data_IF_364839983687
#
_entry.id   IF_364839983687
#
_cell.length_a   1.000
_cell.length_b   1.000
_cell.length_c   1.000
_cell.angle_alpha   90.00
_cell.angle_beta   90.00
_cell.angle_gamma   90.00
#
_symmetry.space_group_name_H-M   'P 1'
#
loop_
_entity.id
_entity.type
_entity.pdbx_description
1 polymer ?
#
# COMPACT_ATOMS: atom_id res chain seq x y z
N UNK A 1 -1.07 6.04 -7.45
CA UNK A 1 -2.63 6.12 -7.77
C UNK A 1 -3.17 7.08 -6.67
N UNK A 2 -4.24 7.56 -7.17
CA UNK A 2 -5.16 8.56 -5.54
C UNK A 2 -6.47 7.96 -6.43
N UNK A 3 -7.16 7.33 -5.20
CA UNK A 3 -8.42 7.01 -5.77
C UNK A 3 -10.03 7.48 -4.29
N UNK A 4 -10.37 7.88 -4.77
CA UNK A 4 -11.70 8.44 -3.77
C UNK A 4 -12.84 7.75 -4.27
N UNK A 5 -13.51 7.47 -3.21
CA UNK A 5 -14.74 6.36 -2.65
C UNK A 5 -15.79 7.22 -2.53
N UNK A 6 -16.74 7.57 -2.35
CA UNK A 6 -18.17 8.18 -1.72
C UNK A 6 -19.14 7.29 -2.49
N UNK A 7 -20.33 7.49 -1.31
CA UNK A 7 -21.38 6.92 -2.09
C UNK A 7 -22.20 7.37 -2.96
N UNK A 8 -22.19 8.22 -3.28
CA UNK A 8 -22.52 8.88 -4.38
C UNK A 8 -21.91 9.81 -5.64
N UNK A 9 -21.55 9.80 -6.50
CA UNK A 9 -20.80 10.74 -7.30
C UNK A 9 -20.64 12.28 -7.31
N UNK A 10 -21.58 12.54 -6.55
CA UNK A 10 -22.02 13.77 -6.43
C UNK A 10 -20.50 14.73 -5.05
N UNK A 11 -20.56 13.62 -4.74
CA UNK A 11 -19.53 13.84 -3.61
C UNK A 11 -18.07 13.69 -3.52
N UNK A 12 -17.71 13.52 -5.13
CA UNK A 12 -16.38 13.69 -5.34
C UNK A 12 -16.30 14.84 -5.84
N UNK A 13 -15.69 16.01 -4.87
CA UNK A 13 -15.67 17.50 -5.38
C UNK A 13 -14.00 17.38 -6.23
N UNK A 14 -13.42 17.18 -6.29
CA UNK A 14 -11.98 17.01 -6.88
C UNK A 14 -11.28 15.18 -7.22
N UNK A 15 -10.72 15.02 -8.15
CA UNK A 15 -9.52 13.79 -8.75
C UNK A 15 -8.51 13.88 -7.76
N UNK A 16 -8.19 14.56 -7.14
CA UNK A 16 -6.50 14.60 -6.40
C UNK A 16 -6.87 14.51 -5.08
N UNK A 17 -5.82 13.67 -4.47
CA UNK A 17 -5.77 14.15 -2.97
C UNK A 17 -5.44 14.87 -2.68
N UNK A 18 -5.54 16.17 -1.33
CA UNK A 18 -4.86 16.91 -1.55
C UNK A 18 -3.68 16.74 -0.39
N UNK A 19 -2.94 17.72 0.34
CA UNK A 19 -2.06 17.88 1.26
C UNK A 19 -2.69 17.38 2.54
N UNK A 20 -2.04 16.12 3.02
CA UNK A 20 -2.75 15.75 4.44
C UNK A 20 -4.15 15.34 4.85
N UNK A 21 -4.80 14.75 3.30
CA UNK A 21 -6.17 14.53 3.18
C UNK A 21 -6.58 13.13 3.02
N UNK A 22 -5.35 12.20 2.73
CA UNK A 22 -5.31 10.65 2.35
C UNK A 22 -5.71 9.83 3.73
N UNK A 23 -7.01 9.59 3.61
CA UNK A 23 -7.38 8.36 5.22
C UNK A 23 -6.68 7.17 4.74
N UNK A 24 -6.32 6.43 3.83
CA UNK A 24 -5.50 5.26 3.88
C UNK A 24 -4.50 5.69 2.45
N UNK A 25 -3.23 4.91 2.66
CA UNK A 25 -2.43 4.51 1.84
C UNK A 25 -1.75 2.90 2.13
N UNK A 26 -1.44 2.57 1.02
CA UNK A 26 -1.34 1.58 0.61
C UNK A 26 -0.06 1.32 -0.05
N UNK A 27 0.51 1.21 0.27
CA UNK A 27 2.69 1.47 -0.07
C UNK A 27 2.97 -0.28 -0.46
N UNK A 28 3.34 -0.27 -1.67
CA UNK A 28 3.77 -1.39 -1.82
C UNK A 28 4.96 -1.45 -2.03
N UNK A 29 5.96 -0.59 -1.54
CA UNK A 29 7.73 -0.71 -1.36
C UNK A 29 7.50 0.79 -0.43
N UNK A 30 8.64 0.35 0.43
CA UNK A 30 9.21 1.46 0.96
C UNK A 30 9.48 3.03 0.55
N UNK A 31 10.27 2.56 -0.25
CA UNK A 31 10.72 4.33 -1.50
C UNK A 31 9.36 4.67 -2.15
N UNK A 32 8.66 4.26 -2.69
CA UNK A 32 7.75 5.18 -3.41
C UNK A 32 6.92 6.08 -1.81
N UNK A 33 6.43 5.37 -0.76
CA UNK A 33 5.70 5.48 0.23
C UNK A 33 6.37 6.47 0.86
N UNK A 34 7.86 6.54 1.47
CA UNK A 34 8.36 7.46 1.54
C UNK A 34 9.00 8.37 1.30
N UNK A 35 8.20 8.55 -0.19
CA UNK A 35 8.60 9.85 -1.21
C UNK A 35 8.02 11.02 -0.83
N UNK A 36 8.51 12.46 -1.14
CA UNK A 36 7.99 13.60 -0.93
C UNK A 36 6.54 13.78 -1.47
N UNK A 37 6.17 13.33 -2.44
CA UNK A 37 4.78 13.22 -3.07
C UNK A 37 3.93 12.54 -2.03
N UNK A 38 4.40 11.16 -1.53
CA UNK A 38 3.25 10.38 -0.69
C UNK A 38 3.25 10.82 0.35
N UNK A 39 4.23 10.99 1.44
CA UNK A 39 4.76 11.93 2.69
C UNK A 39 3.33 13.40 2.73
N UNK A 40 3.71 13.54 1.49
CA UNK A 40 2.65 15.07 1.77
C UNK A 40 1.49 15.21 1.99
N UNK A 41 0.85 13.64 1.34
CA UNK A 41 -0.63 13.42 1.22
C UNK A 41 -1.04 12.88 2.44
N UNK A 42 0.25 12.57 3.63
CA UNK A 42 -0.29 12.04 5.02
C UNK A 42 -0.57 13.03 5.94
N UNK A 43 -1.36 12.32 7.27
CA UNK A 43 -1.60 13.38 8.28
C UNK A 43 -1.52 12.48 8.93
N UNK A 44 -0.81 12.72 10.39
CA UNK A 44 -1.00 12.53 11.88
C UNK A 44 -1.88 12.68 12.05
N UNK A 45 -2.45 11.40 12.55
CA UNK A 45 -4.38 11.36 13.45
C UNK A 45 -4.85 11.00 12.40
N UNK A 46 -5.01 11.33 11.25
CA UNK A 46 -5.89 11.03 9.99
C UNK A 46 -5.68 9.97 9.20
N UNK A 47 -4.51 9.82 8.95
CA UNK A 47 -4.12 8.73 7.82
C UNK A 47 -3.60 7.72 8.26
N UNK A 48 -4.25 6.22 8.27
CA UNK A 48 -3.91 4.69 8.22
C UNK A 48 -3.19 4.65 7.17
N UNK A 49 -1.95 3.67 7.07
CA UNK A 49 -1.13 3.19 6.61
C UNK A 49 -0.90 1.56 6.06
N UNK A 50 -0.75 0.73 5.28
CA UNK A 50 -0.26 -0.28 5.39
C UNK A 50 0.81 -0.46 4.09
N UNK A 51 2.10 -0.82 4.36
CA UNK A 51 3.50 -0.30 3.65
C UNK A 51 3.74 -2.02 3.76
N UNK A 52 4.30 -2.20 2.19
CA UNK A 52 5.03 -2.98 2.46
C UNK A 52 6.65 -3.08 2.47
N UNK A 53 7.23 -3.66 3.39
CA UNK A 53 8.70 -3.03 3.81
C UNK A 53 9.80 -3.95 3.54
N UNK A 54 9.70 -4.88 2.50
CA UNK A 54 10.71 -6.15 1.97
C UNK A 54 11.70 -5.19 1.12
N UNK A 55 12.57 -5.43 1.49
CA UNK A 55 14.07 -4.64 1.16
C UNK A 55 14.31 -5.05 -0.54
N UNK A 56 13.80 -3.97 -1.60
CA UNK A 56 14.07 -4.40 -3.23
C UNK A 56 15.25 -4.01 -3.74
N UNK A 57 16.49 -5.01 -3.60
CA UNK A 57 17.35 -3.93 -4.05
C UNK A 57 17.41 -3.26 -5.65
N UNK A 58 17.35 -1.78 -5.58
CA UNK A 58 17.20 -0.57 -6.65
C UNK A 58 18.44 -1.06 -7.52
N UNK A 59 18.17 -0.07 -8.62
CA UNK A 59 19.28 0.64 -9.66
C UNK A 59 20.42 0.85 -8.60
N UNK A 60 20.49 1.50 -7.71
CA UNK A 60 21.59 1.94 -6.93
C UNK A 60 22.45 1.23 -6.04
N UNK A 61 22.16 0.31 -5.97
CA UNK A 61 22.60 -0.85 -5.85
C UNK A 61 23.19 -1.58 -6.02
N UNK A 62 23.15 -1.64 -7.99
CA UNK A 62 24.20 -2.25 -8.50
C UNK A 62 25.65 -0.91 -9.39
N UNK A 63 24.98 0.28 -8.87
CA UNK A 63 26.22 1.43 -9.16
C UNK A 63 27.00 1.63 -7.63
N UNK A 64 26.44 1.10 -6.50
CA UNK A 64 27.14 1.50 -5.52
C UNK A 64 27.54 0.21 -4.79
N UNK A 65 28.00 -1.01 -4.65
CA UNK A 65 27.77 -2.23 -3.61
C UNK A 65 28.02 -2.03 -2.02
N UNK A 66 28.84 -0.77 -1.62
CA UNK A 66 28.80 -0.18 -0.52
C UNK A 66 27.28 0.82 -0.01
N UNK A 67 26.19 1.04 -0.58
CA UNK A 67 25.15 1.47 -0.78
C UNK A 67 24.50 0.57 0.22
N UNK A 68 24.33 1.22 1.71
CA UNK A 68 22.81 0.72 2.58
C UNK A 68 21.82 1.33 2.20
N UNK A 69 20.71 0.39 1.58
CA UNK A 69 19.28 0.83 2.10
C UNK A 69 18.65 1.26 3.39
N UNK A 70 17.95 2.35 2.70
CA UNK A 70 17.97 3.63 4.32
C UNK A 70 16.85 2.83 5.13
N UNK A 71 16.42 2.03 5.65
CA UNK A 71 14.92 0.84 5.81
C UNK A 71 14.55 2.22 7.16
N UNK A 72 15.50 2.62 7.66
CA UNK A 72 15.39 2.71 9.01
C UNK A 72 14.63 3.87 8.99
N UNK A 73 15.41 5.06 7.91
CA UNK A 73 14.80 6.60 7.54
C UNK A 73 13.73 6.45 7.20
N UNK A 74 13.36 5.88 5.86
CA UNK A 74 12.40 5.67 5.34
C UNK A 74 11.33 4.81 5.98
N UNK A 75 11.01 4.47 6.87
CA UNK A 75 10.14 4.07 7.95
C UNK A 75 9.63 5.25 8.78
N UNK A 76 10.59 5.64 9.54
CA UNK A 76 10.73 6.98 10.37
C UNK A 76 9.87 7.89 9.62
N UNK A 77 10.41 8.19 8.15
CA UNK A 77 9.83 9.46 8.13
C UNK A 77 8.68 9.45 7.19
N UNK A 78 7.66 7.68 7.14
CA UNK A 78 6.48 7.56 7.06
C UNK A 78 5.57 7.52 8.57
N UNK A 79 6.13 6.72 9.65
CA UNK A 79 5.53 6.64 10.88
C UNK A 79 5.33 8.20 11.32
N UNK A 80 6.54 9.10 11.08
CA UNK A 80 6.02 10.91 11.18
C UNK A 80 5.05 11.59 10.52
N UNK A 81 4.74 11.02 9.54
CA UNK A 81 3.89 11.08 8.41
C UNK A 81 2.46 11.16 8.74
N UNK A 82 2.03 9.35 9.22
CA UNK A 82 1.01 8.84 9.78
C UNK A 82 0.83 9.19 11.05
N UNK A 83 1.71 9.73 12.15
CA UNK A 83 1.65 9.04 13.21
C UNK A 83 2.55 7.83 13.75
N UNK A 84 3.04 7.70 14.68
CA UNK A 84 3.79 6.36 14.93
C UNK A 84 2.98 5.15 15.42
N UNK A 85 1.29 5.22 15.64
CA UNK A 85 0.37 4.02 15.52
C UNK A 85 -0.04 4.29 14.30
N UNK A 86 0.22 5.16 13.18
CA UNK A 86 -0.76 5.13 11.84
C UNK A 86 -0.69 4.58 11.09
N UNK A 87 0.15 3.72 11.20
CA UNK A 87 1.37 2.90 9.71
C UNK A 87 1.68 1.32 10.11
N UNK A 88 1.23 0.34 9.84
CA UNK A 88 1.56 -1.05 9.63
C UNK A 88 2.78 -1.45 8.22
N UNK A 89 3.89 -1.91 9.23
CA UNK A 89 4.91 -2.59 7.97
C UNK A 89 4.84 -3.48 8.43
N UNK A 90 4.51 -4.36 6.85
CA UNK A 90 4.41 -6.02 6.85
C UNK A 90 5.46 -6.04 5.99
N UNK A 91 6.20 -7.47 6.28
CA UNK A 91 6.81 -7.92 5.00
C UNK A 91 5.72 -8.94 3.31
N UNK A 92 5.18 -8.03 2.78
CA UNK A 92 4.22 -8.43 2.22
C UNK A 92 4.95 -9.26 0.62
N UNK A 93 5.94 -9.02 0.35
CA UNK A 93 6.55 -9.36 -0.52
C UNK A 93 6.84 -11.26 -0.09
N UNK A 94 7.58 -11.31 1.27
CA UNK A 94 7.85 -12.57 2.14
C UNK A 94 6.69 -13.67 2.08
N UNK A 95 5.98 -12.39 2.56
CA UNK A 95 4.24 -13.43 2.95
C UNK A 95 3.64 -14.05 1.46
N UNK A 96 3.48 -13.12 0.70
CA UNK A 96 3.22 -13.45 -0.57
C UNK A 96 3.88 -14.67 -1.06
N UNK A 97 5.40 -14.64 -0.99
CA UNK A 97 5.87 -15.77 -1.68
C UNK A 97 6.06 -17.00 -0.53
N UNK A 98 6.10 -16.97 0.69
CA UNK A 98 5.73 -17.91 1.34
C UNK A 98 4.32 -18.87 1.34
N UNK A 99 3.00 -17.54 0.97
CA UNK A 99 1.56 -18.87 0.66
C UNK A 99 1.62 -18.81 -0.17
N UNK A 100 1.90 -17.99 -1.41
CA UNK A 100 1.40 -18.38 -2.99
C UNK A 100 1.82 -18.95 -3.74
N UNK A 101 3.40 -19.19 -3.19
CA UNK A 101 4.94 -19.95 -3.76
C UNK A 101 5.12 -18.31 -5.04
N UNK A 102 4.89 -16.93 -5.03
CA UNK A 102 5.01 -15.99 -5.93
C UNK A 102 4.56 -14.81 -5.28
N UNK A 103 5.50 -14.05 -5.54
CA UNK A 103 5.75 -12.18 -4.91
C UNK A 103 4.94 -11.38 -5.65
N UNK A 104 4.33 -12.09 -7.11
CA UNK A 104 3.30 -11.23 -7.75
C UNK A 104 2.05 -11.10 -7.23
N UNK A 105 1.74 -11.88 -5.87
CA UNK A 105 0.62 -11.63 -5.34
C UNK A 105 0.96 -10.82 -3.88
N UNK A 106 1.67 -10.18 -3.48
CA UNK A 106 2.05 -8.53 -2.75
C UNK A 106 0.80 -7.49 -3.12
N UNK A 107 0.83 -7.25 -4.19
CA UNK A 107 -0.28 -6.41 -4.23
C UNK A 107 -2.02 -6.31 -3.76
N UNK A 108 -2.02 -7.46 -4.03
CA UNK A 108 -3.12 -8.28 -3.61
C UNK A 108 -3.56 -8.48 -1.72
N UNK A 109 -2.43 -9.33 -1.91
CA UNK A 109 -2.08 -9.76 -0.51
C UNK A 109 -1.83 -8.12 0.56
N UNK A 110 -1.46 -7.14 0.51
CA UNK A 110 -1.50 -6.23 0.72
C UNK A 110 -2.60 -5.53 0.66
N UNK A 111 -3.92 -5.53 -0.45
CA UNK A 111 -4.97 -5.20 -0.46
C UNK A 111 -5.93 -5.28 0.79
N UNK A 112 -5.79 -6.73 0.39
CA UNK A 112 -6.36 -7.80 1.61
C UNK A 112 -6.15 -7.51 3.19
N UNK A 113 -4.88 -7.14 3.24
CA UNK A 113 -4.70 -6.61 4.54
C UNK A 113 -5.03 -5.66 5.19
N UNK A 114 -5.17 -4.26 4.38
CA UNK A 114 -5.71 -2.73 4.36
C UNK A 114 -7.47 -3.02 4.33
N UNK A 115 -8.22 -4.06 3.67
CA UNK A 115 -9.42 -4.30 3.83
C UNK A 115 -9.81 -4.64 5.30
N UNK A 116 -9.22 -5.61 5.61
CA UNK A 116 -9.21 -6.48 7.12
C UNK A 116 -8.91 -5.33 8.03
N UNK A 117 -8.26 -4.66 7.96
CA UNK A 117 -7.84 -3.74 9.04
C UNK A 117 -9.55 -2.28 9.15
N UNK A 118 -10.55 -2.87 7.58
CA UNK A 118 -11.05 -1.74 7.55
C UNK A 118 -11.23 0.00 6.71
N UNK A 119 -10.12 -0.04 6.19
CA UNK A 119 -9.41 0.82 5.38
C UNK A 119 -9.81 1.17 4.28
N UNK A 120 -10.46 0.08 3.40
CA UNK A 120 -10.86 -0.03 1.90
C UNK A 120 -12.46 -0.12 2.31
N UNK A 121 -13.21 0.44 1.75
CA UNK A 121 -14.60 1.08 2.19
C UNK A 121 -15.60 0.78 0.88
N UNK A 122 -15.54 -0.78 0.80
CA UNK A 122 -15.70 -1.60 -0.39
C UNK A 122 -16.28 -2.62 0.03
N UNK A 123 -17.27 -3.57 -0.01
CA UNK A 123 -17.26 -4.82 0.25
C UNK A 123 -16.22 -6.02 -0.31
N UNK A 124 -16.39 -6.82 0.51
CA UNK A 124 -15.57 -8.08 -0.14
C UNK A 124 -16.80 -8.95 -1.40
N UNK A 125 -17.48 -8.77 -1.76
CA UNK A 125 -17.97 -9.53 -2.64
C UNK A 125 -17.81 -8.31 -3.80
N UNK A 126 -17.82 -7.35 -3.98
CA UNK A 126 -17.40 -6.55 -5.07
C UNK A 126 -16.03 -6.49 -5.06
N UNK A 127 -15.08 -6.70 -4.57
CA UNK A 127 -13.76 -7.22 -4.82
C UNK A 127 -13.65 -7.96 -5.53
N UNK A 128 -14.03 -9.10 -4.75
CA UNK A 128 -14.53 -10.67 -5.60
C UNK A 128 -14.78 -10.64 -7.05
N UNK A 129 -15.58 -10.06 -6.68
CA UNK A 129 -16.35 -9.60 -8.35
C UNK A 129 -15.42 -9.06 -9.36
N UNK A 130 -14.90 -7.63 -8.86
CA UNK A 130 -13.54 -7.14 -9.38
C UNK A 130 -12.58 -8.49 -9.81
N UNK A 131 -12.05 -9.15 -9.21
CA UNK A 131 -10.91 -10.14 -9.63
C UNK A 131 -11.30 -10.71 -10.52
N UNK A 132 -12.61 -11.48 -10.88
CA UNK A 132 -13.41 -12.54 -11.78
C UNK A 132 -13.25 -11.36 -12.95
N UNK A 133 -13.98 -9.81 -13.25
CA UNK A 133 -14.22 -9.38 -14.14
C UNK A 133 -12.41 -8.94 -14.70
N UNK A 134 -11.17 -8.63 -13.57
CA UNK A 134 -10.04 -8.53 -14.95
C UNK A 134 -9.79 -9.64 -15.05
N UNK A 135 -9.97 -10.99 -15.08
CA UNK A 135 -9.94 -12.12 -15.90
C UNK A 135 -8.15 -12.65 -15.71
N UNK A 136 -7.72 -12.45 -15.13
CA UNK A 136 -6.22 -12.45 -15.07
C UNK A 136 -6.08 -13.77 -13.74
N UNK A 137 -5.16 -14.48 -13.40
CA UNK A 137 -4.79 -15.42 -12.26
C UNK A 137 -5.91 -15.30 -11.22
N UNK A 138 -7.00 -15.56 -11.59
CA UNK A 138 -8.29 -15.35 -10.58
C UNK A 138 -8.19 -15.85 -9.68
N UNK A 139 -7.88 -17.45 -9.41
CA UNK A 139 -7.95 -18.33 -8.17
C UNK A 139 -6.90 -17.76 -7.50
N UNK A 140 -5.48 -17.57 -8.33
CA UNK A 140 -4.34 -17.22 -7.17
C UNK A 140 -4.46 -15.84 -6.63
N UNK A 141 -5.34 -14.59 -7.51
CA UNK A 141 -5.80 -13.85 -6.76
C UNK A 141 -6.58 -13.61 -5.35
N UNK A 142 -7.86 -14.44 -6.13
CA UNK A 142 -8.83 -14.96 -4.50
C UNK A 142 -8.14 -15.57 -3.59
N UNK A 143 -6.80 -16.21 -3.34
CA UNK A 143 -6.43 -17.10 -2.48
C UNK A 143 -5.62 -16.01 -1.93
N UNK A 144 -5.11 -14.84 -2.42
CA UNK A 144 -4.05 -14.39 -2.22
C UNK A 144 -4.59 -12.76 -1.41
N UNK A 145 -6.33 -12.77 -1.09
CA UNK A 145 -6.99 -11.65 -1.05
C UNK A 145 -7.63 -11.72 0.58
#
# INVERSE_FOLDING_TARGET
>A
SHLRICDRPQDIHAVRIAAGEARCVIGGDLVVSASAEAVSRMRAGLTRAVVNCAETPTAEFTRNPDWQFPVAAMQRSISEATGTDGVDFVDATELATALMGDAIATNLLLLGYAWQKGLVPVSQEALERAIELNAVAVDMNRNAF
#
